data_IF_428948728238
#
_entry.id   IF_428948728238
#
_cell.length_a   1.000
_cell.length_b   1.000
_cell.length_c   1.000
_cell.angle_alpha   90.00
_cell.angle_beta   90.00
_cell.angle_gamma   90.00
#
_symmetry.space_group_name_H-M   'P 1'
#
loop_
_entity.id
_entity.type
_entity.pdbx_description
1 polymer ?
#
# COMPACT_ATOMS: atom_id res chain seq x y z
N UNK A 1 -11.64 -44.77 -11.31
CA UNK A 1 -10.86 -43.38 -11.35
C UNK A 1 -12.53 -42.81 -11.08
N UNK A 2 -13.08 -41.79 -10.57
CA UNK A 2 -14.02 -41.06 -10.62
C UNK A 2 -13.39 -39.66 -9.98
N UNK A 3 -13.13 -38.68 -10.94
CA UNK A 3 -12.39 -37.44 -10.55
C UNK A 3 -14.04 -37.03 -10.26
N UNK A 4 -14.14 -36.49 -8.89
CA UNK A 4 -14.79 -35.44 -8.09
C UNK A 4 -14.43 -34.41 -8.65
N UNK A 5 -15.43 -33.23 -9.45
CA UNK A 5 -15.46 -32.01 -10.34
C UNK A 5 -16.39 -31.60 -9.49
N UNK A 6 -16.25 -30.76 -7.72
CA UNK A 6 -16.41 -30.00 -6.99
C UNK A 6 -16.93 -28.78 -8.29
N UNK A 7 -17.82 -28.21 -8.79
CA UNK A 7 -18.40 -26.79 -9.19
C UNK A 7 -17.48 -25.74 -8.01
N UNK A 8 -16.31 -24.77 -8.38
CA UNK A 8 -16.70 -23.60 -7.29
C UNK A 8 -17.53 -22.90 -7.48
N UNK A 9 -18.54 -22.63 -6.53
CA UNK A 9 -19.56 -21.71 -6.39
C UNK A 9 -19.36 -20.51 -6.67
N UNK A 10 -18.83 -20.01 -7.95
CA UNK A 10 -18.90 -18.93 -8.15
C UNK A 10 -20.16 -17.58 -8.33
N UNK A 11 -20.47 -17.64 -6.62
CA UNK A 11 -21.75 -16.48 -6.32
C UNK A 11 -21.82 -15.46 -7.24
N UNK A 12 -22.98 -14.81 -8.12
CA UNK A 12 -22.85 -14.05 -8.63
C UNK A 12 -22.51 -12.31 -7.85
N UNK A 13 -22.16 -11.12 -8.32
CA UNK A 13 -21.98 -10.25 -7.57
C UNK A 13 -22.98 -9.67 -6.53
N UNK A 14 -23.29 -8.92 -5.45
CA UNK A 14 -23.96 -8.65 -4.95
C UNK A 14 -23.49 -7.25 -4.51
N UNK A 15 -25.10 -6.57 -4.12
CA UNK A 15 -24.36 -5.09 -3.40
C UNK A 15 -25.32 -4.87 -2.07
N UNK A 16 -24.51 -4.46 -1.18
CA UNK A 16 -24.25 -4.02 0.02
C UNK A 16 -24.37 -2.26 -0.29
N UNK A 17 -25.78 -1.98 0.70
CA UNK A 17 -25.77 -0.50 1.37
C UNK A 17 -25.19 -0.23 2.28
N UNK A 18 -24.77 1.06 2.94
CA UNK A 18 -24.13 1.57 3.80
C UNK A 18 -24.54 2.75 4.07
N UNK A 19 -25.02 2.84 5.54
CA UNK A 19 -25.45 4.50 6.10
C UNK A 19 -24.42 4.70 7.00
N UNK A 20 -24.51 6.02 7.06
CA UNK A 20 -23.31 6.72 7.78
C UNK A 20 -23.34 6.54 9.27
N UNK A 21 -22.29 6.22 9.85
CA UNK A 21 -22.22 6.21 11.10
C UNK A 21 -22.42 4.29 11.63
N UNK A 22 -22.89 3.16 10.17
CA UNK A 22 -22.69 1.77 10.90
C UNK A 22 -21.50 1.81 11.26
N UNK A 23 -20.33 1.49 10.72
CA UNK A 23 -19.34 1.40 10.61
C UNK A 23 -19.30 0.25 9.37
N UNK A 24 -18.47 -0.59 9.01
CA UNK A 24 -18.22 -1.81 8.38
C UNK A 24 -17.52 -1.14 7.05
N UNK A 25 -17.23 -0.06 6.94
CA UNK A 25 -17.01 0.59 4.99
C UNK A 25 -15.67 -0.20 4.70
N UNK A 26 -15.01 -0.36 5.62
CA UNK A 26 -13.54 -1.17 5.16
C UNK A 26 -13.63 -2.95 5.18
N UNK A 27 -14.83 -3.69 5.75
CA UNK A 27 -14.81 -4.83 5.42
C UNK A 27 -15.91 -5.45 4.24
N UNK A 28 -16.88 -4.04 4.09
CA UNK A 28 -17.71 -4.04 2.70
C UNK A 28 -16.82 -3.75 1.50
N UNK A 29 -15.85 -3.41 1.66
CA UNK A 29 -15.10 -2.60 0.42
C UNK A 29 -14.06 -3.58 0.01
N UNK A 30 -13.72 -4.61 1.08
CA UNK A 30 -12.67 -5.89 1.43
C UNK A 30 -13.81 -7.23 0.74
N UNK A 31 -14.99 -6.77 0.67
CA UNK A 31 -15.43 -8.12 0.19
C UNK A 31 -16.04 -7.84 -1.33
N UNK A 32 -16.29 -6.34 -1.56
CA UNK A 32 -17.04 -5.73 -2.62
C UNK A 32 -15.55 -6.39 -3.66
N UNK A 33 -14.30 -5.91 -3.07
CA UNK A 33 -12.95 -5.93 -3.85
C UNK A 33 -13.12 -7.86 -4.18
N UNK A 34 -13.48 -8.66 -3.44
CA UNK A 34 -13.26 -9.94 -3.47
C UNK A 34 -14.12 -10.39 -4.94
N UNK A 35 -15.46 -9.68 -4.45
CA UNK A 35 -16.32 -10.10 -5.68
C UNK A 35 -15.88 -9.80 -7.25
N UNK A 36 -15.05 -8.79 -7.45
CA UNK A 36 -14.67 -7.88 -8.53
C UNK A 36 -13.35 -9.32 -9.12
N UNK A 37 -12.66 -9.13 -8.11
CA UNK A 37 -11.31 -9.99 -8.29
C UNK A 37 -11.20 -11.56 -7.24
N UNK A 38 -11.84 -12.77 -7.51
CA UNK A 38 -12.00 -13.30 -6.55
C UNK A 38 -9.98 -14.41 -6.33
N UNK A 39 -9.32 -14.16 -7.43
CA UNK A 39 -7.97 -14.38 -7.45
C UNK A 39 -6.96 -13.70 -6.70
N UNK A 40 -7.65 -12.00 -6.79
CA UNK A 40 -6.66 -10.94 -5.80
C UNK A 40 -6.66 -10.86 -4.44
N UNK A 41 -5.59 -10.90 -4.70
CA UNK A 41 -4.62 -11.49 -2.75
C UNK A 41 -5.37 -9.54 -2.01
N UNK A 42 -5.76 -9.91 -1.03
CA UNK A 42 -6.01 -9.13 -0.32
C UNK A 42 -5.48 -7.62 -0.66
N UNK A 43 -5.66 -6.52 -0.90
CA UNK A 43 -4.59 -5.25 -0.67
C UNK A 43 -4.78 -4.80 0.55
N UNK A 44 -3.57 -5.88 1.32
CA UNK A 44 -3.08 -5.39 2.50
C UNK A 44 -1.53 -5.08 1.98
N UNK A 45 -0.89 -3.91 3.09
CA UNK A 45 0.11 -3.47 2.86
C UNK A 45 1.09 -4.44 3.93
N UNK A 46 1.86 -5.59 3.29
CA UNK A 46 2.22 -6.71 4.28
C UNK A 46 3.63 -6.22 4.98
N UNK A 47 4.12 -6.21 5.98
CA UNK A 47 5.06 -5.78 6.86
C UNK A 47 6.35 -6.01 5.67
N UNK A 48 6.89 -6.55 5.15
CA UNK A 48 7.60 -6.76 4.70
C UNK A 48 7.90 -5.38 3.21
N UNK A 49 6.81 -5.54 2.87
CA UNK A 49 6.13 -4.28 1.61
C UNK A 49 6.60 -2.65 2.34
N UNK A 50 6.18 -2.61 3.62
CA UNK A 50 6.14 -1.26 4.04
C UNK A 50 7.48 -1.39 4.83
N UNK A 51 8.19 -1.71 5.19
CA UNK A 51 9.84 -1.87 5.51
C UNK A 51 10.46 -2.11 4.33
N UNK A 52 10.56 -2.32 3.14
CA UNK A 52 10.76 -2.07 1.92
C UNK A 52 10.59 -0.62 1.83
N UNK A 53 9.19 -0.18 1.53
CA UNK A 53 8.70 1.39 1.65
C UNK A 53 9.76 2.16 2.36
N UNK A 54 10.39 1.52 3.64
CA UNK A 54 10.56 3.37 4.39
C UNK A 54 11.87 3.21 4.04
N UNK A 55 12.48 1.97 3.72
CA UNK A 55 14.02 2.11 3.16
C UNK A 55 14.04 2.68 1.92
N UNK A 56 13.07 2.86 1.06
CA UNK A 56 13.10 3.71 -0.37
C UNK A 56 13.01 4.88 -0.28
N UNK A 57 11.79 5.56 0.78
CA UNK A 57 11.62 6.83 1.37
C UNK A 57 12.84 7.45 1.36
N UNK A 58 13.57 6.61 2.85
CA UNK A 58 14.64 6.99 3.31
C UNK A 58 16.04 7.33 2.24
N UNK A 59 16.18 5.99 0.86
CA UNK A 59 16.92 6.22 0.59
C UNK A 59 16.76 7.34 -0.62
N UNK A 60 16.04 7.67 -0.82
CA UNK A 60 15.26 9.01 -1.61
C UNK A 60 15.81 10.22 -0.70
N UNK A 61 15.17 10.15 0.05
CA UNK A 61 14.87 11.24 1.15
C UNK A 61 16.73 11.83 1.67
N UNK A 62 17.33 10.84 1.35
CA UNK A 62 19.20 11.14 1.59
C UNK A 62 20.05 11.09 0.37
N UNK A 63 19.27 11.13 -0.55
CA UNK A 63 19.80 11.21 -1.95
C UNK A 63 20.56 12.94 -2.02
N UNK A 64 21.23 13.09 -3.10
CA UNK A 64 21.57 14.16 -3.53
C UNK A 64 20.48 14.66 -4.40
N UNK A 65 20.21 14.43 -4.86
CA UNK A 65 18.79 14.44 -6.36
C UNK A 65 17.80 13.94 -6.01
N UNK A 66 17.38 13.32 -4.52
CA UNK A 66 15.97 12.70 -4.92
C UNK A 66 16.42 11.55 -5.89
N UNK A 67 16.71 11.02 -6.32
CA UNK A 67 17.13 10.19 -7.36
C UNK A 67 16.00 8.66 -7.17
N UNK A 68 14.72 8.69 -7.84
CA UNK A 68 14.12 7.62 -7.81
C UNK A 68 13.93 6.41 -8.60
N UNK A 69 14.47 6.77 -9.55
CA UNK A 69 14.74 5.32 -10.93
C UNK A 69 15.56 4.40 -10.48
N UNK A 70 16.77 4.82 -9.62
CA UNK A 70 17.75 4.27 -9.41
C UNK A 70 17.70 3.58 -8.01
N UNK A 71 16.89 4.47 -6.95
CA UNK A 71 16.69 3.92 -6.13
C UNK A 71 15.36 2.51 -5.93
N UNK A 72 14.46 2.41 -7.18
CA UNK A 72 13.40 1.74 -7.86
C UNK A 72 13.79 0.57 -8.07
N UNK A 73 15.08 0.48 -9.26
CA UNK A 73 15.94 -0.63 -9.30
C UNK A 73 16.34 -1.72 -8.36
N UNK A 74 16.92 -0.92 -7.31
CA UNK A 74 17.55 -1.37 -6.11
C UNK A 74 15.84 -2.36 -4.83
N UNK A 75 15.07 -2.06 -5.63
CA UNK A 75 13.94 -2.61 -5.43
C UNK A 75 13.37 -3.92 -5.99
N UNK A 76 13.30 -5.24 -4.96
CA UNK A 76 12.74 -6.29 -4.53
C UNK A 76 11.76 -6.50 -5.42
N UNK A 77 10.24 -6.11 -4.33
CA UNK A 77 8.83 -5.93 -4.59
C UNK A 77 8.42 -4.83 -4.68
N UNK A 78 8.09 -4.61 -6.40
CA UNK A 78 7.64 -2.85 -6.56
C UNK A 78 6.26 -2.83 -6.44
N UNK A 79 5.27 -3.67 -6.52
CA UNK A 79 3.89 -4.12 -6.10
C UNK A 79 3.88 -3.51 -4.48
N UNK A 80 4.36 -4.70 -4.01
CA UNK A 80 4.78 -4.66 -2.23
C UNK A 80 4.46 -3.27 -1.93
N UNK A 81 5.82 -2.39 -2.52
CA UNK A 81 5.88 -0.89 -2.23
C UNK A 81 4.63 -0.07 -2.56
N UNK A 82 4.23 -0.19 -3.67
CA UNK A 82 3.36 0.44 -3.94
C UNK A 82 1.95 0.35 -3.34
N UNK A 83 1.89 -0.53 -3.12
CA UNK A 83 0.38 -1.10 -2.37
C UNK A 83 0.96 -0.53 -0.65
N UNK A 84 1.78 -0.38 -0.55
CA UNK A 84 1.97 0.10 1.00
C UNK A 84 2.33 1.73 1.22
N UNK A 85 2.59 2.47 0.18
CA UNK A 85 2.75 3.77 -0.12
C UNK A 85 1.53 4.38 -0.56
N UNK A 86 0.04 4.01 -0.99
CA UNK A 86 -0.83 4.31 -1.50
C UNK A 86 -1.68 3.90 -0.38
N UNK A 87 -1.36 3.15 0.37
CA UNK A 87 -1.91 3.27 1.67
C UNK A 87 -2.07 4.10 2.63
N UNK A 88 -0.38 4.34 2.89
CA UNK A 88 0.18 5.57 3.56
C UNK A 88 -0.58 7.24 3.08
N UNK A 89 -0.58 7.32 1.96
CA UNK A 89 -1.48 8.53 1.49
C UNK A 89 -2.81 8.54 1.87
N UNK A 90 -3.69 7.19 1.79
CA UNK A 90 -5.43 6.89 2.11
C UNK A 90 -5.07 7.60 3.73
N UNK A 91 -4.75 7.30 4.41
CA UNK A 91 -4.51 7.95 5.46
C UNK A 91 -4.36 9.35 6.15
N UNK A 92 -3.89 10.03 4.91
CA UNK A 92 -4.03 11.28 4.96
C UNK A 92 -2.40 11.58 5.38
N UNK A 93 -2.85 13.13 6.25
CA UNK A 93 -1.46 13.44 6.96
C UNK A 93 -1.03 13.13 8.10
N UNK A 94 -2.05 12.65 9.19
CA UNK A 94 -1.43 12.13 10.23
C UNK A 94 -0.69 10.16 9.95
N UNK A 95 -1.61 9.55 8.84
CA UNK A 95 -0.87 9.09 8.54
C UNK A 95 0.90 8.79 7.71
N UNK A 96 0.59 9.79 7.16
CA UNK A 96 2.24 10.76 6.47
C UNK A 96 3.28 10.55 7.62
N UNK A 97 2.76 11.44 8.64
CA UNK A 97 3.36 11.98 9.63
C UNK A 97 4.02 10.94 10.68
N UNK A 98 3.17 9.38 11.09
CA UNK A 98 3.22 8.33 12.01
C UNK A 98 4.55 7.29 10.79
N UNK A 99 4.03 7.58 9.54
CA UNK A 99 5.29 6.95 8.34
C UNK A 99 6.33 7.52 8.52
N UNK A 100 6.80 8.83 8.31
CA UNK A 100 7.98 9.73 8.72
C UNK A 100 8.65 9.12 9.95
N UNK A 101 7.40 9.48 11.00
CA UNK A 101 8.60 9.17 12.49
C UNK A 101 8.98 7.52 12.42
N UNK A 102 8.21 6.60 11.34
CA UNK A 102 8.60 5.22 11.78
C UNK A 102 10.02 5.03 10.44
N UNK A 103 9.50 5.88 9.30
CA UNK A 103 11.32 5.55 8.73
C UNK A 103 12.55 6.20 9.48
N UNK A 104 11.75 7.58 10.45
CA UNK A 104 13.52 8.09 11.36
C UNK A 104 13.40 7.08 12.21
N UNK A 105 12.83 5.93 12.98
CA UNK A 105 13.27 5.05 13.91
C UNK A 105 13.85 3.98 13.32
N UNK A 106 13.37 3.67 12.42
CA UNK A 106 14.21 2.18 11.51
C UNK A 106 15.53 2.76 11.03
N UNK A 107 15.57 3.81 10.19
CA UNK A 107 16.85 4.07 9.39
C UNK A 107 17.69 5.15 10.24
N UNK A 108 17.02 5.59 11.06
CA UNK A 108 17.60 6.61 11.75
C UNK A 108 17.58 8.01 11.18
N UNK A 109 17.65 9.40 12.13
CA UNK A 109 17.61 10.55 12.00
C UNK A 109 16.68 11.54 11.93
N UNK A 110 15.98 12.08 11.98
CA UNK A 110 14.94 13.34 11.70
C UNK A 110 13.57 12.48 11.24
N UNK A 111 12.41 12.59 11.54
CA UNK A 111 11.37 12.58 10.67
C UNK A 111 11.01 13.83 9.60
N UNK A 112 11.02 12.98 8.59
CA UNK A 112 11.11 13.85 7.56
C UNK A 112 9.51 14.84 7.95
N UNK A 113 9.45 15.96 7.03
CA UNK A 113 8.21 16.55 6.93
C UNK A 113 7.37 15.94 6.60
N UNK A 114 6.08 16.24 6.80
CA UNK A 114 4.92 15.88 6.19
C UNK A 114 5.02 15.94 4.49
N UNK A 115 4.75 17.02 4.37
CA UNK A 115 5.07 17.58 2.97
C UNK A 115 6.21 16.87 2.00
N UNK A 116 7.58 17.08 2.70
CA UNK A 116 8.42 16.46 1.60
C UNK A 116 8.07 14.44 1.96
N UNK A 117 7.81 13.95 2.82
CA UNK A 117 7.24 12.28 2.73
C UNK A 117 6.47 12.54 1.87
N UNK A 118 5.33 12.80 1.72
CA UNK A 118 3.93 12.91 0.56
C UNK A 118 4.43 13.40 -0.56
N UNK A 119 5.46 14.40 -0.93
CA UNK A 119 6.02 14.47 -2.31
C UNK A 119 6.75 13.28 -2.92
N UNK A 120 7.85 12.53 -1.96
CA UNK A 120 8.61 11.74 -2.39
C UNK A 120 7.48 10.27 -2.73
N UNK A 121 6.94 10.45 -1.99
CA UNK A 121 5.75 9.21 -2.13
C UNK A 121 5.09 9.01 -3.47
N UNK A 122 4.62 9.98 -3.49
CA UNK A 122 4.07 10.50 -4.75
C UNK A 122 4.63 10.66 -6.39
N UNK A 123 6.25 10.92 -6.17
CA UNK A 123 6.81 10.76 -7.19
C UNK A 123 6.98 9.08 -7.42
N UNK A 124 7.51 8.66 -6.51
CA UNK A 124 7.33 6.94 -6.60
C UNK A 124 6.78 6.53 -6.73
N UNK A 125 5.27 6.61 -6.80
CA UNK A 125 3.83 6.10 -7.24
C UNK A 125 3.70 6.44 -8.56
N UNK A 126 3.90 7.70 -9.06
CA UNK A 126 4.31 8.01 -10.16
C UNK A 126 4.80 7.69 -11.28
N UNK A 127 6.00 6.56 -10.17
CA UNK A 127 6.84 6.07 -11.93
C UNK A 127 6.58 4.77 -11.67
N UNK A 128 5.92 4.19 -10.61
CA UNK A 128 5.13 2.65 -10.81
C UNK A 128 4.22 2.17 -11.41
N UNK A 129 3.19 3.39 -11.71
CA UNK A 129 1.81 3.46 -12.74
C UNK A 129 2.17 3.71 -14.22
#
# INVERSE_FOLDING_TARGET
MSDGDTPADTAAPTTRTLHPGEGGYDEALAEWDLQQDPDRPAAVSTASGREEAMRLVHAIATSADDAIAPALEAVDDLEAIGEALRHVLVGGVPSVEAFAAEVADAEGGDPLPAHQATKIIGEVLAELD
#
